data_IF_463160280553
#
_entry.id   IF_463160280553
#
_cell.length_a   1.000
_cell.length_b   1.000
_cell.length_c   1.000
_cell.angle_alpha   90.00
_cell.angle_beta   90.00
_cell.angle_gamma   90.00
#
_symmetry.space_group_name_H-M   'P 1'
#
loop_
_entity.id
_entity.type
_entity.pdbx_description
1 polymer ?
#
# COMPACT_ATOMS: atom_id res chain seq x y z
N UNK A 1 -20.48 33.41 1.92
CA UNK A 1 -20.52 33.02 0.59
C UNK A 1 -22.02 31.92 0.66
N UNK A 2 -22.76 32.46 0.08
CA UNK A 2 -24.33 32.04 -0.05
C UNK A 2 -24.19 30.49 -0.81
N UNK A 3 -24.58 29.44 -0.21
CA UNK A 3 -24.17 28.00 -0.96
C UNK A 3 -24.69 27.88 -2.45
N UNK A 4 -25.38 29.10 -2.62
CA UNK A 4 -26.30 29.11 -4.06
C UNK A 4 -25.14 29.59 -5.06
N UNK A 5 -24.63 30.71 -4.56
CA UNK A 5 -23.19 31.13 -5.10
C UNK A 5 -22.38 29.83 -5.46
N UNK A 6 -22.04 29.24 -4.53
CA UNK A 6 -20.97 28.09 -4.57
C UNK A 6 -21.87 27.14 -5.98
N UNK A 7 -22.80 27.21 -6.13
CA UNK A 7 -23.32 26.54 -7.08
C UNK A 7 -23.29 26.43 -8.82
N UNK A 8 -22.64 27.78 -8.84
CA UNK A 8 -22.33 28.59 -10.52
C UNK A 8 -21.28 28.59 -10.91
N UNK A 9 -20.05 28.90 -10.04
CA UNK A 9 -19.19 28.30 -10.19
C UNK A 9 -18.59 27.75 -11.81
N UNK A 10 -18.58 28.24 -12.95
CA UNK A 10 -17.99 26.99 -14.21
C UNK A 10 -16.84 26.23 -13.35
N UNK A 11 -16.48 25.15 -14.12
CA UNK A 11 -16.02 24.16 -13.76
C UNK A 11 -14.75 24.20 -14.29
N UNK A 12 -13.97 24.75 -15.09
CA UNK A 12 -12.86 24.61 -15.67
C UNK A 12 -12.29 26.08 -14.55
N UNK A 13 -12.87 26.62 -13.49
CA UNK A 13 -12.42 27.82 -12.51
C UNK A 13 -12.61 26.25 -11.76
N UNK A 14 -13.70 25.75 -10.83
CA UNK A 14 -13.28 24.91 -9.76
C UNK A 14 -12.02 23.65 -10.14
N UNK A 15 -12.00 23.30 -11.00
CA UNK A 15 -10.55 22.48 -11.48
C UNK A 15 -9.36 23.23 -11.34
N UNK A 16 -9.03 24.35 -12.01
CA UNK A 16 -7.95 25.15 -11.03
C UNK A 16 -8.06 25.87 -9.90
N UNK A 17 -8.91 26.26 -9.02
CA UNK A 17 -9.43 26.48 -7.90
C UNK A 17 -8.63 25.04 -6.53
N UNK A 18 -9.64 23.96 -7.31
CA UNK A 18 -9.23 22.93 -6.56
C UNK A 18 -7.73 22.16 -6.76
N UNK A 19 -6.99 22.22 -7.79
CA UNK A 19 -5.70 21.64 -8.05
C UNK A 19 -4.69 21.73 -7.62
N UNK A 20 -5.05 23.30 -6.85
CA UNK A 20 -4.09 24.01 -5.60
C UNK A 20 -4.46 23.44 -4.39
N UNK A 21 -5.25 22.99 -3.99
CA UNK A 21 -5.85 22.66 -2.42
C UNK A 21 -4.69 21.38 -1.86
N UNK A 22 -5.33 21.07 -0.81
CA UNK A 22 -4.89 20.01 -0.29
C UNK A 22 -5.50 19.08 -0.25
N UNK A 23 -5.51 17.91 0.19
CA UNK A 23 -6.67 16.47 -0.09
C UNK A 23 -7.44 16.82 1.23
N UNK A 24 -6.59 17.08 2.37
CA UNK A 24 -7.54 17.82 3.28
C UNK A 24 -8.83 18.74 3.11
N UNK A 25 -7.99 19.58 2.26
CA UNK A 25 -8.79 20.89 2.07
C UNK A 25 -9.91 20.32 0.72
N UNK A 26 -9.64 20.05 0.16
CA UNK A 26 -10.75 19.19 -1.06
C UNK A 26 -11.54 18.27 -0.84
N UNK A 27 -11.32 17.33 0.89
CA UNK A 27 -12.68 16.81 1.43
C UNK A 27 -13.79 17.86 1.91
N UNK A 28 -12.97 18.61 2.54
CA UNK A 28 -13.67 19.87 2.91
C UNK A 28 -14.96 20.66 2.01
N UNK A 29 -13.95 20.94 1.13
CA UNK A 29 -14.82 21.47 -0.14
C UNK A 29 -15.54 20.46 -0.42
N UNK A 30 -15.75 19.00 -0.88
CA UNK A 30 -16.60 17.86 -1.53
C UNK A 30 -17.80 18.16 -0.49
N UNK A 31 -17.89 18.82 1.09
CA UNK A 31 -19.26 18.46 1.64
C UNK A 31 -19.74 20.27 2.08
N UNK A 32 -18.87 21.03 0.96
CA UNK A 32 -19.71 22.68 1.29
C UNK A 32 -21.33 22.34 0.33
N UNK A 33 -21.50 21.51 -0.95
CA UNK A 33 -22.57 21.82 -1.87
C UNK A 33 -22.42 20.43 -2.58
N UNK A 34 -23.88 20.26 -3.04
CA UNK A 34 -24.05 18.89 -3.80
C UNK A 34 -23.48 19.21 -5.64
N UNK A 35 -23.04 20.12 -6.04
CA UNK A 35 -22.02 20.42 -7.04
C UNK A 35 -20.76 19.79 -6.83
N UNK A 36 -20.22 20.61 -5.99
CA UNK A 36 -18.76 20.15 -5.76
C UNK A 36 -18.57 19.13 -4.94
N UNK A 37 -19.34 18.40 -4.30
CA UNK A 37 -19.79 17.06 -4.41
C UNK A 37 -19.65 16.07 -5.37
N UNK A 38 -20.61 16.08 -6.05
CA UNK A 38 -20.66 15.84 -7.71
C UNK A 38 -19.11 15.55 -8.25
N UNK A 39 -18.60 16.93 -8.39
CA UNK A 39 -17.59 17.38 -9.17
C UNK A 39 -16.16 16.91 -8.76
N UNK A 40 -15.75 17.19 -7.02
CA UNK A 40 -14.37 16.17 -6.66
C UNK A 40 -15.06 14.63 -5.97
N UNK A 41 -16.21 13.81 -6.73
CA UNK A 41 -16.18 12.71 -6.44
C UNK A 41 -16.36 12.06 -8.00
N UNK A 42 -16.13 12.15 -9.25
CA UNK A 42 -15.71 12.03 -10.15
C UNK A 42 -14.18 11.39 -10.08
N UNK A 43 -13.75 10.26 -9.81
CA UNK A 43 -12.58 10.07 -9.50
C UNK A 43 -11.21 10.07 -10.36
N UNK A 44 -11.82 10.47 -11.75
CA UNK A 44 -10.97 10.63 -13.17
C UNK A 44 -11.21 12.01 -13.52
N UNK A 45 -11.29 13.02 -12.78
CA UNK A 45 -11.65 14.40 -13.01
C UNK A 45 -9.80 15.26 -13.23
N UNK A 46 -9.62 16.51 -13.96
CA UNK A 46 -8.35 16.77 -13.71
C UNK A 46 -7.59 17.11 -12.42
N UNK A 47 -8.65 17.73 -11.70
CA UNK A 47 -8.18 17.52 -10.26
C UNK A 47 -7.61 16.46 -9.46
N UNK A 48 -7.87 15.56 -9.84
CA UNK A 48 -7.31 14.16 -9.57
C UNK A 48 -5.78 13.57 -10.09
N UNK A 49 -6.31 13.72 -11.79
CA UNK A 49 -5.26 13.40 -12.75
C UNK A 49 -3.64 14.76 -12.14
N UNK A 50 -4.44 15.77 -11.59
CA UNK A 50 -3.03 16.48 -11.54
C UNK A 50 -2.14 16.51 -10.32
N UNK A 51 -3.05 16.06 -9.24
CA UNK A 51 -3.08 15.69 -7.72
C UNK A 51 -1.57 14.48 -8.18
N UNK A 52 -2.30 13.77 -8.84
CA UNK A 52 -1.65 12.19 -9.47
C UNK A 52 -0.58 12.41 -10.21
N UNK A 53 -0.63 12.99 -10.74
CA UNK A 53 0.95 13.07 -12.01
C UNK A 53 1.96 14.25 -10.75
N UNK A 54 1.83 14.93 -9.93
CA UNK A 54 2.20 15.82 -9.29
C UNK A 54 2.99 15.32 -8.01
N UNK A 55 2.62 13.98 -7.29
CA UNK A 55 3.19 12.99 -6.59
C UNK A 55 3.45 11.72 -7.00
N UNK A 56 2.97 10.89 -8.19
CA UNK A 56 3.54 9.31 -8.17
C UNK A 56 4.37 9.96 -9.34
N UNK A 57 5.70 8.73 -9.14
CA UNK A 57 6.55 8.54 -10.39
C UNK A 57 6.29 8.46 -11.71
N UNK A 58 6.65 9.36 -12.76
CA UNK A 58 6.17 8.34 -14.13
C UNK A 58 6.19 7.28 -14.48
N UNK A 59 6.94 6.49 -14.09
CA UNK A 59 7.31 5.32 -14.11
C UNK A 59 6.26 4.21 -13.37
N UNK A 60 5.82 4.55 -11.94
CA UNK A 60 4.30 4.21 -11.78
C UNK A 60 3.49 4.20 -12.60
N UNK A 61 3.14 5.36 -12.62
CA UNK A 61 2.23 5.71 -13.96
C UNK A 61 1.72 5.11 -14.86
N UNK A 62 2.85 4.57 -15.57
CA UNK A 62 3.30 3.92 -17.45
C UNK A 62 3.16 2.10 -16.87
N UNK A 63 3.54 1.85 -15.54
CA UNK A 63 3.79 0.21 -15.59
C UNK A 63 2.10 -0.14 -15.39
N UNK A 64 2.26 -1.41 -14.74
CA UNK A 64 0.88 -2.77 -14.77
C UNK A 64 0.98 -2.28 -13.08
N UNK A 65 1.66 -1.66 -12.31
CA UNK A 65 1.77 -1.53 -10.98
C UNK A 65 0.79 -1.39 -10.30
N UNK A 66 0.03 -0.53 -11.14
CA UNK A 66 -1.22 0.50 -10.40
C UNK A 66 -2.75 -0.24 -11.29
N UNK A 67 -2.32 -1.34 -12.42
CA UNK A 67 -3.86 -1.78 -13.15
C UNK A 67 -4.95 -2.18 -12.32
N UNK A 68 -4.47 -2.38 -11.23
CA UNK A 68 -6.14 -2.53 -10.31
C UNK A 68 -6.75 -1.68 -9.66
N UNK A 69 -5.94 -0.30 -9.79
CA UNK A 69 -7.12 0.71 -9.13
C UNK A 69 -6.81 1.65 -10.21
N UNK A 70 -8.21 1.61 -11.12
CA UNK A 70 -8.36 2.32 -12.33
C UNK A 70 -8.14 3.81 -12.73
N UNK A 71 -8.43 4.75 -11.46
CA UNK A 71 -8.88 5.82 -11.02
C UNK A 71 -7.89 6.77 -10.71
N UNK A 72 -7.95 7.92 -11.27
CA UNK A 72 -6.70 8.82 -10.56
C UNK A 72 -6.68 9.09 -9.18
N UNK A 73 -7.71 9.41 -8.49
CA UNK A 73 -7.87 9.30 -7.03
C UNK A 73 -7.37 7.62 -6.35
N UNK A 74 -8.35 6.84 -6.59
CA UNK A 74 -7.34 5.84 -6.50
C UNK A 74 -6.05 5.23 -6.78
N UNK A 75 -5.43 6.04 -7.58
CA UNK A 75 -3.35 5.96 -8.05
C UNK A 75 -3.46 6.44 -7.06
N UNK A 76 -3.38 7.89 -6.56
CA UNK A 76 -3.45 8.35 -5.60
C UNK A 76 -3.71 7.79 -4.09
N UNK A 77 -4.85 7.66 -4.01
CA UNK A 77 -4.83 6.54 -2.59
C UNK A 77 -4.17 6.00 -2.41
N UNK A 78 -3.79 4.81 -2.82
CA UNK A 78 -2.93 3.56 -3.32
C UNK A 78 -1.31 3.89 -2.56
N UNK A 79 -1.02 5.14 -3.49
CA UNK A 79 0.61 5.92 -2.98
C UNK A 79 1.20 6.45 -1.71
N UNK A 80 -0.72 6.75 -0.90
CA UNK A 80 -0.25 7.34 0.09
C UNK A 80 -0.37 6.11 1.42
N UNK A 81 -1.22 4.62 0.74
CA UNK A 81 -0.92 3.87 1.65
C UNK A 81 0.18 2.44 1.34
N UNK A 82 1.51 3.51 0.33
CA UNK A 82 2.48 2.35 -0.19
C UNK A 82 3.30 2.48 1.19
N UNK A 83 4.28 1.38 0.75
CA UNK A 83 5.33 1.35 2.13
C UNK A 83 6.17 2.90 2.43
N UNK A 84 6.39 3.12 3.57
CA UNK A 84 7.28 4.06 4.64
C UNK A 84 8.93 4.04 3.54
N UNK A 85 9.19 4.87 3.72
CA UNK A 85 10.47 4.53 3.42
C UNK A 85 11.54 5.01 4.72
N UNK A 86 10.47 5.46 5.89
CA UNK A 86 11.30 5.81 6.99
C UNK A 86 10.72 4.81 8.13
N UNK A 87 10.10 3.95 7.51
CA UNK A 87 9.82 2.69 8.54
C UNK A 87 9.93 1.47 7.85
N UNK A 88 10.93 1.35 7.24
CA UNK A 88 11.88 -0.11 7.57
C UNK A 88 12.79 -0.56 8.21
N UNK A 89 13.32 -1.74 7.76
CA UNK A 89 14.55 -2.08 7.90
C UNK A 89 16.03 -1.52 7.64
N UNK A 90 16.80 -1.02 8.23
CA UNK A 90 18.11 -0.47 7.21
C UNK A 90 18.61 -1.18 5.74
N UNK A 91 18.16 -2.38 5.92
CA UNK A 91 18.21 -3.15 4.69
C UNK A 91 17.75 -3.38 3.63
N UNK A 92 16.47 -2.30 4.02
CA UNK A 92 15.69 -2.28 3.09
C UNK A 92 15.53 -0.87 2.73
N UNK A 93 15.15 -0.72 1.45
CA UNK A 93 15.29 0.98 0.76
C UNK A 93 13.85 0.56 -0.67
N UNK A 94 13.30 1.38 -0.37
CA UNK A 94 11.26 1.71 -1.11
C UNK A 94 12.50 2.28 -2.34
N UNK A 95 11.72 1.85 -3.84
CA UNK A 95 12.37 2.04 -5.01
C UNK A 95 12.01 3.47 -5.35
N UNK A 96 12.30 4.70 -5.71
CA UNK A 96 11.35 5.82 -6.50
C UNK A 96 9.68 5.35 -6.41
N UNK A 97 9.56 4.55 -7.38
CA UNK A 97 8.34 4.50 -7.76
C UNK A 97 7.45 4.28 -6.58
N UNK A 98 7.59 4.26 -5.59
CA UNK A 98 6.97 4.33 -3.56
C UNK A 98 6.85 3.49 -3.60
N UNK A 99 5.89 2.19 -4.49
CA UNK A 99 5.42 0.95 -4.10
C UNK A 99 6.21 -0.48 -4.39
N UNK A 100 7.48 -0.05 -4.70
CA UNK A 100 8.56 -1.51 -4.37
C UNK A 100 9.18 -1.43 -3.25
N UNK A 101 9.15 -2.10 -2.59
CA UNK A 101 10.21 -2.83 -1.61
C UNK A 101 11.23 -3.41 -2.23
N UNK A 102 12.74 -2.67 -1.92
CA UNK A 102 13.78 -3.96 -2.57
C UNK A 102 14.94 -4.30 -1.07
N UNK A 103 15.24 -5.41 -0.79
CA UNK A 103 15.92 -5.80 0.26
C UNK A 103 17.47 -6.16 -0.15
N UNK A 104 18.33 -5.26 0.23
CA UNK A 104 19.85 -6.09 -0.07
C UNK A 104 19.86 -6.81 0.38
N UNK A 105 21.38 -7.70 -0.62
CA UNK A 105 21.26 -9.18 -0.36
C UNK A 105 22.32 -8.59 1.25
N UNK A 106 22.17 -8.92 2.09
CA UNK A 106 22.78 -9.15 3.76
C UNK A 106 22.38 -10.48 4.30
N UNK A 107 23.00 -11.39 4.27
CA UNK A 107 23.26 -12.72 5.08
C UNK A 107 22.73 -12.74 6.36
N UNK A 108 22.09 -13.71 7.16
CA UNK A 108 21.83 -13.86 8.21
C UNK A 108 20.86 -12.54 9.03
N UNK A 109 19.87 -12.41 8.61
CA UNK A 109 19.18 -11.05 8.73
C UNK A 109 17.92 -11.65 8.07
N UNK A 110 16.46 -10.63 8.75
CA UNK A 110 15.35 -11.18 8.31
C UNK A 110 14.96 -9.32 8.40
N UNK A 111 14.18 -8.89 7.39
CA UNK A 111 13.96 -7.53 7.30
C UNK A 111 12.14 -7.24 6.80
N UNK A 112 12.16 -6.25 7.32
CA UNK A 112 10.64 -5.74 7.23
C UNK A 112 10.68 -4.20 7.16
N UNK A 113 9.07 -3.98 6.51
CA UNK A 113 8.64 -2.61 5.98
C UNK A 113 7.39 -2.75 6.62
N UNK A 114 7.37 -1.33 6.47
CA UNK A 114 5.51 -0.47 7.13
C UNK A 114 4.89 0.23 6.01
N UNK A 115 3.24 0.02 5.78
CA UNK A 115 3.18 0.98 4.81
C UNK A 115 3.06 2.40 5.59
N UNK A 116 2.88 3.70 5.08
CA UNK A 116 3.06 5.24 5.83
C UNK A 116 2.11 4.97 6.57
N UNK A 117 0.37 4.67 6.28
CA UNK A 117 -0.49 4.44 6.80
C UNK A 117 -0.98 3.61 7.57
N UNK A 118 -1.21 3.31 8.77
CA UNK A 118 -2.12 2.57 9.82
C UNK A 118 -3.02 3.01 9.92
N UNK A 119 -3.96 1.32 9.83
CA UNK A 119 -5.63 1.90 10.10
C UNK A 119 -6.13 1.13 11.37
N UNK A 120 -7.37 1.54 11.71
CA UNK A 120 -8.08 1.47 13.33
C UNK A 120 -8.99 1.24 12.92
N UNK A 121 -9.84 1.49 11.95
CA UNK A 121 -11.47 1.14 11.59
C UNK A 121 -11.43 0.99 9.88
N UNK A 122 -12.83 0.10 9.70
CA UNK A 122 -13.66 -0.52 8.18
C UNK A 122 -12.63 -1.37 7.68
N UNK A 123 -12.89 -2.09 6.52
CA UNK A 123 -12.28 -2.67 5.72
C UNK A 123 -11.47 -2.12 5.00
N UNK A 124 -10.37 -2.74 4.92
CA UNK A 124 -8.78 -2.62 3.75
C UNK A 124 -8.89 -3.78 3.43
N UNK A 125 -8.25 -3.67 1.71
CA UNK A 125 -7.35 -4.51 1.28
C UNK A 125 -6.53 -3.79 0.43
N UNK A 126 -5.37 -5.03 -0.04
CA UNK A 126 -4.30 -4.54 -0.88
C UNK A 126 -3.76 -5.48 -1.54
N UNK A 127 -2.92 -5.54 -2.85
CA UNK A 127 -2.04 -6.79 -3.36
C UNK A 127 -1.21 -6.55 -2.91
N UNK A 128 -0.43 -8.03 -2.48
CA UNK A 128 0.98 -8.19 -2.75
C UNK A 128 1.60 -8.76 -3.82
N UNK A 129 2.64 -8.13 -4.76
CA UNK A 129 3.31 -8.97 -5.69
C UNK A 129 4.46 -8.75 -5.40
N UNK A 130 5.22 -10.42 -5.23
CA UNK A 130 6.26 -10.74 -5.11
C UNK A 130 7.07 -11.17 -6.22
N UNK A 131 8.30 -10.33 -6.51
CA UNK A 131 8.98 -10.73 -7.46
C UNK A 131 10.22 -11.60 -7.12
N UNK A 132 10.58 -12.29 -7.65
CA UNK A 132 11.58 -13.96 -7.78
C UNK A 132 11.21 -14.36 -6.61
N UNK A 133 12.20 -15.68 -6.17
CA UNK A 133 12.21 -16.88 -5.21
C UNK A 133 11.91 -16.01 -3.94
N UNK A 134 10.93 -17.17 -3.12
CA UNK A 134 9.97 -16.66 -1.82
C UNK A 134 11.64 -16.82 -0.91
N UNK A 135 12.37 -17.33 -1.22
CA UNK A 135 13.93 -17.85 -0.39
C UNK A 135 13.18 -18.68 0.91
N UNK A 136 14.35 -18.93 2.11
CA UNK A 136 13.89 -19.73 3.07
C UNK A 136 12.37 -19.37 4.00
N UNK A 137 12.43 -17.95 4.04
CA UNK A 137 11.07 -17.64 4.66
C UNK A 137 10.36 -16.36 3.88
N UNK A 138 9.32 -16.35 3.81
CA UNK A 138 8.56 -15.11 3.48
C UNK A 138 7.28 -15.26 3.75
N UNK A 139 6.95 -13.69 4.78
CA UNK A 139 5.59 -13.32 5.76
C UNK A 139 5.43 -11.96 4.92
N UNK A 140 3.65 -12.13 4.89
CA UNK A 140 3.34 -11.26 4.29
C UNK A 140 2.20 -11.26 6.07
N UNK A 141 1.65 -9.89 6.15
CA UNK A 141 0.65 -9.44 7.07
C UNK A 141 0.81 -8.29 7.71
N UNK A 142 0.29 -8.16 8.67
CA UNK A 142 0.29 -6.50 9.49
C UNK A 142 0.39 -6.53 10.62
N UNK A 143 1.13 -5.70 11.56
CA UNK A 143 2.24 -5.27 12.31
C UNK A 143 1.42 -4.18 12.97
N UNK A 144 1.08 -4.09 14.60
CA UNK A 144 1.12 -2.50 15.00
C UNK A 144 3.03 -1.59 15.05
N UNK A 145 2.97 -0.20 15.12
CA UNK A 145 4.10 0.15 15.36
C UNK A 145 5.40 0.02 16.03
N UNK A 146 4.82 -0.84 16.87
CA UNK A 146 6.16 -1.36 18.10
C UNK A 146 6.46 -2.86 17.61
N UNK A 147 5.94 -3.18 16.32
CA UNK A 147 6.62 -4.36 15.97
C UNK A 147 8.31 -4.43 15.69
N UNK A 148 8.98 -5.25 16.01
CA UNK A 148 10.46 -4.74 15.38
C UNK A 148 10.49 -4.87 13.75
N UNK A 149 11.17 -4.38 13.11
CA UNK A 149 11.73 -4.19 11.39
C UNK A 149 12.72 -5.00 11.22
N UNK A 150 13.62 -5.56 12.14
CA UNK A 150 15.06 -6.54 11.61
C UNK A 150 15.21 -7.64 12.84
N UNK A 151 15.83 -8.30 12.62
CA UNK A 151 16.23 -9.17 13.29
C UNK A 151 17.42 -10.33 12.67
N UNK A 152 18.15 -10.55 13.69
CA UNK A 152 19.24 -11.77 13.15
C UNK A 152 18.34 -12.82 12.62
N UNK A 153 18.90 -13.85 11.73
CA UNK A 153 19.42 -15.07 10.92
C UNK A 153 17.35 -14.90 10.12
N UNK A 154 17.43 -16.35 9.75
CA UNK A 154 16.32 -16.36 8.43
C UNK A 154 15.00 -16.65 9.50
N UNK A 155 14.43 -15.95 9.82
CA UNK A 155 13.30 -16.34 10.75
C UNK A 155 12.29 -15.59 10.57
N UNK A 156 10.86 -15.91 11.11
CA UNK A 156 9.66 -15.32 10.58
C UNK A 156 9.13 -14.40 11.33
N UNK A 157 9.93 -12.98 11.42
CA UNK A 157 9.84 -11.98 12.08
C UNK A 157 8.26 -11.45 12.11
N UNK A 158 7.38 -11.59 11.47
CA UNK A 158 6.29 -10.96 11.38
C UNK A 158 5.35 -11.94 11.93
N UNK A 159 5.00 -11.95 13.29
CA UNK A 159 4.10 -13.21 13.83
C UNK A 159 5.52 -13.92 15.23
N UNK A 160 6.27 -13.32 15.05
CA UNK A 160 7.65 -13.73 16.32
C UNK A 160 7.29 -13.31 17.76
N UNK A 161 5.84 -12.09 17.83
CA UNK A 161 5.49 -11.24 18.47
C UNK A 161 3.99 -11.77 19.01
N UNK A 162 3.10 -10.35 19.76
CA UNK A 162 2.24 -9.96 20.06
C UNK A 162 2.00 -8.79 19.29
N UNK A 163 2.99 -8.15 18.62
CA UNK A 163 2.81 -6.64 17.74
C UNK A 163 2.27 -7.08 16.69
N UNK A 164 2.46 -8.21 15.43
CA UNK A 164 2.19 -9.00 14.59
C UNK A 164 1.70 -9.84 13.94
N UNK A 165 1.20 -10.05 13.02
CA UNK A 165 0.14 -11.68 12.57
C UNK A 165 0.93 -11.52 11.43
N UNK A 166 1.25 -12.83 11.17
CA UNK A 166 1.88 -12.98 9.50
C UNK A 166 1.46 -14.69 8.76
N UNK A 167 1.25 -14.43 8.20
CA UNK A 167 1.54 -15.83 7.37
C UNK A 167 2.80 -15.68 5.86
N UNK A 168 2.93 -17.33 6.52
CA UNK A 168 4.25 -17.76 6.10
C UNK A 168 3.95 -18.67 4.68
N UNK A 169 4.05 -17.54 3.89
CA UNK A 169 4.13 -18.14 2.51
C UNK A 169 4.90 -19.82 1.74
N UNK A 170 6.18 -19.79 2.93
CA UNK A 170 6.82 -21.07 2.22
C UNK A 170 6.33 -22.41 2.65
N UNK A 171 5.82 -22.37 4.01
CA UNK A 171 5.11 -23.55 4.64
C UNK A 171 3.67 -23.14 4.65
N UNK A 172 3.00 -21.76 4.44
CA UNK A 172 1.47 -22.02 4.48
C UNK A 172 1.08 -21.63 6.02
N UNK A 173 2.06 -21.37 6.87
CA UNK A 173 1.82 -21.00 8.30
C UNK A 173 1.38 -19.77 9.04
N UNK A 174 0.11 -19.88 9.53
CA UNK A 174 -0.15 -17.94 10.29
C UNK A 174 0.44 -18.25 11.54
N UNK A 175 0.92 -17.63 12.16
CA UNK A 175 2.01 -16.83 12.90
C UNK A 175 1.89 -15.66 13.85
N UNK A 176 1.90 -16.08 14.87
CA UNK A 176 1.23 -14.75 16.24
C UNK A 176 2.09 -15.20 17.44
N UNK A 177 2.86 -14.41 18.45
CA UNK A 177 3.18 -14.13 19.57
C UNK A 177 4.34 -15.35 19.60
N UNK A 178 5.10 -15.77 18.86
CA UNK A 178 6.00 -16.83 18.46
C UNK A 178 5.60 -17.96 17.77
N UNK A 179 4.56 -18.14 18.12
CA UNK A 179 3.90 -19.42 17.95
C UNK A 179 2.60 -19.41 16.14
N UNK A 180 3.06 -21.10 15.84
CA UNK A 180 2.35 -21.45 14.64
C UNK A 180 0.88 -21.42 15.36
N UNK A 181 -0.09 -20.69 14.24
CA UNK A 181 -1.86 -20.72 14.70
C UNK A 181 -2.18 -21.69 14.06
N UNK A 182 -1.72 -22.33 13.27
CA UNK A 182 -2.52 -23.31 11.77
C UNK A 182 -1.74 -22.80 10.75
N UNK A 183 -2.68 -23.68 9.50
CA UNK A 183 -2.50 -24.03 8.43
C UNK A 183 -3.57 -23.04 7.79
N UNK A 184 -2.52 -22.09 6.58
CA UNK A 184 -3.56 -21.30 5.96
C UNK A 184 -3.30 -21.34 4.17
N UNK A 185 -4.05 -21.43 3.49
CA UNK A 185 -5.25 -21.77 3.74
C UNK A 185 -5.53 -23.20 3.74
N UNK A 186 -7.01 -23.88 4.63
CA UNK A 186 -7.34 -24.87 4.71
C UNK A 186 -8.47 -26.01 3.88
N UNK A 187 -7.20 -26.17 3.15
CA UNK A 187 -7.44 -26.93 1.77
C UNK A 187 -6.41 -27.93 2.02
N UNK A 188 -7.58 -29.25 1.16
CA UNK A 188 -6.16 -30.82 1.36
C UNK A 188 -5.18 -30.34 -0.19
N UNK A 189 -3.93 -30.70 0.34
CA UNK A 189 -3.02 -30.00 -0.94
C UNK A 189 -2.82 -29.00 -1.37
N UNK A 190 -2.44 -27.70 -0.48
CA UNK A 190 -2.99 -26.19 -0.36
C UNK A 190 -1.26 -26.35 -0.99
N UNK A 191 -2.02 -25.44 -2.11
CA UNK A 191 -0.54 -25.11 -3.08
C UNK A 191 0.86 -24.45 -2.09
N UNK A 192 2.05 -25.55 -2.06
CA UNK A 192 3.29 -24.98 -1.33
C UNK A 192 4.02 -24.15 -2.30
N UNK A 193 4.68 -23.68 -2.06
CA UNK A 193 5.64 -22.58 -2.88
C UNK A 193 6.70 -23.62 -3.54
N UNK A 194 6.55 -23.92 -4.48
CA UNK A 194 7.84 -24.95 -5.34
C UNK A 194 8.92 -23.89 -5.60
N UNK A 195 10.15 -23.94 -5.44
CA UNK A 195 11.35 -23.25 -6.29
C UNK A 195 11.50 -24.16 -7.78
N UNK A 196 10.41 -24.45 -8.92
CA UNK A 196 10.53 -24.65 -9.91
C UNK A 196 11.39 -24.20 -10.48
N UNK A 197 12.72 -24.78 -10.95
CA UNK A 197 13.72 -23.99 -11.68
C UNK A 197 12.89 -23.01 -13.00
N UNK A 198 13.79 -22.31 -13.29
CA UNK A 198 13.39 -21.52 -14.58
C UNK A 198 13.46 -22.44 -15.88
N UNK A 199 12.23 -22.42 -16.47
CA UNK A 199 12.40 -22.92 -18.11
C UNK A 199 11.95 -21.58 -18.75
N UNK A 200 13.62 -21.62 -19.53
CA UNK A 200 13.41 -20.83 -20.55
C UNK A 200 12.49 -20.29 -21.02
#
# INVERSE_FOLDING_TARGET
>A
MDASEASTVPDNVLEVIFSYLSLHDLRNCSLVCKRWYSFLNDENNDVWRLHCIRKLAEEALKSDLLSSVPTYKAKLRAFYHAWNPNDCSRNIYIKPNGFTLHRNPVAQSTDASRSKIGFRHGRHAWEVIWEGPLGTVAVIGIATKDAPLQCHGYVALLGSDDQSWGWNLVDNHLLHNGDAQGNYPLLNNAPKYQVSMLKW
#
